data_IF_090941629709
#
_entry.id   IF_090941629709
#
_cell.length_a   1.000
_cell.length_b   1.000
_cell.length_c   1.000
_cell.angle_alpha   90.00
_cell.angle_beta   90.00
_cell.angle_gamma   90.00
#
_symmetry.space_group_name_H-M   'P 1'
#
loop_
_entity.id
_entity.type
_entity.pdbx_description
1 polymer ?
#
# COMPACT_ATOMS: atom_id res chain seq x y z
N UNK A 1 -0.72 9.55 -12.84
CA UNK A 1 -0.71 8.84 -11.98
C UNK A 1 0.81 7.82 -12.01
N UNK A 2 1.92 8.33 -11.06
CA UNK A 2 3.04 7.51 -11.11
C UNK A 2 3.19 6.60 -9.93
N UNK A 3 2.76 4.80 -10.24
CA UNK A 3 2.89 4.21 -9.05
C UNK A 3 4.56 3.62 -9.00
N UNK A 4 5.05 4.06 -8.12
CA UNK A 4 6.22 3.16 -7.76
C UNK A 4 6.58 2.16 -8.10
N UNK A 5 8.09 1.94 -8.20
CA UNK A 5 8.67 0.33 -8.15
C UNK A 5 8.34 -0.29 -7.08
N UNK A 6 8.24 -1.87 -7.19
CA UNK A 6 7.92 -3.03 -5.69
C UNK A 6 9.45 -2.50 -4.97
N UNK A 7 10.80 -2.26 -5.81
CA UNK A 7 11.58 -1.90 -4.31
C UNK A 7 11.32 -0.51 -3.82
N UNK A 8 10.54 0.01 -3.64
CA UNK A 8 10.22 1.69 -2.89
C UNK A 8 9.98 1.22 -1.61
N UNK A 9 11.03 2.26 -0.79
CA UNK A 9 10.65 1.85 0.56
C UNK A 9 9.06 2.16 1.02
N UNK A 10 8.69 3.14 0.37
CA UNK A 10 6.86 3.23 0.77
C UNK A 10 6.23 2.21 0.57
N UNK A 11 6.47 1.47 -0.10
CA UNK A 11 5.37 0.01 0.70
C UNK A 11 5.55 -0.66 1.84
N UNK A 12 7.14 -1.21 2.02
CA UNK A 12 7.46 -1.34 2.82
C UNK A 12 6.68 -1.03 4.10
N UNK A 13 7.14 0.83 4.29
CA UNK A 13 6.02 1.27 5.21
C UNK A 13 4.47 1.23 5.54
N UNK A 14 3.87 1.07 4.26
CA UNK A 14 2.26 0.83 4.53
C UNK A 14 1.97 -0.77 4.74
N UNK A 15 2.48 -1.63 4.65
CA UNK A 15 2.75 -2.98 4.43
C UNK A 15 3.19 -3.47 6.35
N UNK A 16 3.83 -2.05 6.71
CA UNK A 16 4.20 -2.42 8.27
C UNK A 16 3.29 -2.11 9.00
N UNK A 17 2.04 -0.99 8.18
CA UNK A 17 1.15 -0.65 9.57
C UNK A 17 0.95 0.09 10.16
N UNK A 18 2.76 0.94 10.09
CA UNK A 18 3.09 2.00 10.81
C UNK A 18 2.65 3.47 10.79
N UNK A 19 1.79 3.60 9.97
CA UNK A 19 0.86 4.45 9.50
C UNK A 19 -0.33 3.90 8.51
N UNK A 20 -2.09 3.72 9.45
CA UNK A 20 -3.07 3.82 9.17
C UNK A 20 -3.88 4.61 8.91
N UNK A 21 -3.37 5.52 7.64
CA UNK A 21 -4.34 6.77 6.91
C UNK A 21 -5.93 6.48 6.48
N UNK A 22 -6.54 7.48 6.78
CA UNK A 22 -7.89 7.21 6.58
C UNK A 22 -8.57 7.07 5.02
N UNK A 23 -8.38 5.79 4.31
CA UNK A 23 -8.44 5.34 3.11
C UNK A 23 -9.63 5.45 2.86
N UNK A 24 -9.98 6.03 1.66
CA UNK A 24 -11.01 6.95 1.06
C UNK A 24 -11.65 5.03 0.51
N UNK A 25 -10.92 4.18 -0.06
CA UNK A 25 -11.35 2.90 -0.70
C UNK A 25 -11.23 1.95 0.42
N UNK A 26 -12.82 1.00 0.78
CA UNK A 26 -12.78 0.07 1.30
C UNK A 26 -12.03 -1.40 0.88
N UNK A 27 -11.83 -1.31 -0.34
CA UNK A 27 -10.77 -2.68 -1.25
C UNK A 27 -9.45 -1.91 -0.29
N UNK A 28 -8.90 -0.70 -0.52
CA UNK A 28 -7.57 -0.37 0.32
C UNK A 28 -7.37 -1.00 1.49
N UNK A 29 -8.42 -0.51 2.06
CA UNK A 29 -8.24 -1.24 3.66
C UNK A 29 -8.25 -2.52 4.07
N UNK A 30 -9.08 -3.11 2.99
CA UNK A 30 -9.05 -4.52 3.43
C UNK A 30 -7.90 -5.59 2.93
N UNK A 31 -7.33 -4.63 1.78
CA UNK A 31 -5.80 -5.53 1.18
C UNK A 31 -4.83 -5.08 1.95
N UNK A 32 -4.51 -3.85 2.46
CA UNK A 32 -3.78 -3.27 3.51
C UNK A 32 -3.54 -4.44 4.85
N UNK A 33 -4.84 -4.06 5.37
CA UNK A 33 -5.12 -5.06 6.60
C UNK A 33 -4.33 -6.77 6.22
N UNK A 34 -4.84 -7.26 5.45
CA UNK A 34 -4.42 -8.66 5.15
C UNK A 34 -3.10 -8.43 4.86
N UNK A 35 -2.23 -7.88 3.77
CA UNK A 35 -1.09 -7.76 3.33
C UNK A 35 -0.31 -7.50 4.85
N UNK A 36 -0.68 -6.49 5.40
CA UNK A 36 -0.31 -5.99 7.00
C UNK A 36 0.07 -7.80 7.85
N UNK A 37 -1.22 -8.27 8.29
CA UNK A 37 -1.22 -9.31 8.35
C UNK A 37 -0.56 -10.34 8.45
N UNK A 38 -0.05 -10.95 7.13
CA UNK A 38 0.43 -11.18 6.92
C UNK A 38 2.13 -11.19 6.60
N UNK A 39 2.56 -10.07 6.41
CA UNK A 39 4.07 -9.22 6.80
C UNK A 39 3.94 -9.47 8.84
N UNK A 40 3.06 -8.71 9.36
CA UNK A 40 3.62 -8.77 10.77
C UNK A 40 3.95 -10.63 11.11
N UNK A 41 2.79 -11.95 10.41
CA UNK A 41 3.08 -12.97 10.69
C UNK A 41 4.06 -13.57 10.38
N UNK A 42 5.25 -12.98 9.23
CA UNK A 42 6.03 -13.68 8.59
C UNK A 42 7.22 -12.49 8.49
N UNK A 43 7.95 -11.53 8.96
CA UNK A 43 8.69 -10.46 8.14
C UNK A 43 9.81 -10.58 7.42
N UNK A 44 9.55 -11.74 6.71
CA UNK A 44 10.74 -12.02 5.97
C UNK A 44 10.73 -11.43 4.54
N UNK A 45 11.80 -11.11 3.94
CA UNK A 45 11.82 -10.34 2.48
C UNK A 45 11.22 -10.54 1.36
N UNK A 46 11.07 -12.32 1.51
CA UNK A 46 10.56 -12.97 0.64
C UNK A 46 8.68 -12.37 0.77
N UNK A 47 8.42 -12.15 1.95
CA UNK A 47 7.06 -11.96 2.12
C UNK A 47 6.80 -10.34 2.02
N UNK A 48 7.36 -9.76 2.29
CA UNK A 48 7.08 -8.33 2.02
C UNK A 48 7.44 -7.97 0.35
N UNK A 49 8.42 -8.66 -0.61
CA UNK A 49 8.03 -8.81 -1.75
C UNK A 49 7.46 -9.11 -2.28
N UNK A 50 6.05 -10.16 -2.06
CA UNK A 50 5.02 -10.46 -2.34
C UNK A 50 3.78 -9.57 -2.19
N UNK A 51 3.96 -9.04 -0.88
CA UNK A 51 3.11 -7.92 -0.34
C UNK A 51 3.02 -6.98 -0.93
N UNK A 52 4.25 -6.46 -1.54
CA UNK A 52 4.20 -5.41 -2.27
C UNK A 52 3.76 -5.60 -3.89
N UNK A 53 4.06 -6.50 -4.46
CA UNK A 53 3.28 -6.69 -5.50
C UNK A 53 2.24 -7.63 -5.96
N UNK A 54 1.48 -7.50 -5.05
CA UNK A 54 -0.15 -7.59 -4.40
C UNK A 54 -0.40 -6.49 -4.35
N UNK A 55 -0.12 -5.70 -3.84
CA UNK A 55 -0.60 -4.24 -3.31
C UNK A 55 -0.26 -3.63 -4.76
N UNK A 56 1.31 -3.34 -5.34
CA UNK A 56 1.11 -2.60 -6.41
C UNK A 56 -0.12 -3.15 -7.94
N UNK A 57 0.22 -4.26 -7.31
CA UNK A 57 -1.21 -5.02 -8.99
C UNK A 57 -2.56 -4.62 -8.29
N UNK A 58 -2.88 -4.76 -7.31
CA UNK A 58 -4.49 -3.45 -6.88
C UNK A 58 -4.19 -2.13 -7.39
N UNK A 59 -2.99 -1.57 -7.41
CA UNK A 59 -3.51 0.11 -7.49
C UNK A 59 -3.01 0.11 -9.19
N UNK A 60 -2.41 -0.60 -9.77
CA UNK A 60 -2.45 -0.65 -10.85
C UNK A 60 -3.31 -1.20 -12.17
N UNK A 61 -4.27 -2.34 -11.37
CA UNK A 61 -5.66 -2.77 -12.11
C UNK A 61 -6.76 -1.59 -11.58
N UNK A 62 -6.58 -0.88 -10.83
CA UNK A 62 -7.29 0.18 -10.31
C UNK A 62 -7.03 1.59 -10.47
N UNK A 63 -6.05 1.50 -10.89
CA UNK A 63 -5.53 3.01 -11.56
C UNK A 63 -6.62 3.94 -12.19
N UNK A 64 -7.86 3.80 -12.52
CA UNK A 64 -8.90 4.52 -13.29
C UNK A 64 -9.64 5.06 -11.81
N UNK A 65 -9.37 4.12 -10.93
CA UNK A 65 -10.69 4.95 -9.66
C UNK A 65 -9.86 5.94 -9.16
N UNK A 66 -10.55 7.18 -8.57
CA UNK A 66 -9.67 8.59 -8.63
C UNK A 66 -9.83 7.65 -6.35
N UNK A 67 -10.87 7.74 -5.77
CA UNK A 67 -10.32 7.06 -4.68
C UNK A 67 -9.09 6.13 -4.37
N UNK A 68 -9.03 4.99 -5.36
CA UNK A 68 -7.47 4.37 -5.09
C UNK A 68 -6.65 5.46 -5.72
N UNK A 69 -6.52 6.26 -6.29
CA UNK A 69 -5.29 7.60 -6.40
C UNK A 69 -4.94 8.07 -5.40
N UNK A 70 -6.01 8.83 -4.67
CA UNK A 70 -6.11 9.50 -3.28
C UNK A 70 -5.28 8.42 -2.05
N UNK A 71 -5.90 7.73 -2.24
CA UNK A 71 -5.64 6.40 -1.69
C UNK A 71 -3.67 6.02 -1.27
N UNK A 72 -3.22 5.67 -2.44
CA UNK A 72 -1.91 5.11 -3.26
C UNK A 72 -1.12 6.46 -3.03
N UNK A 73 -1.55 7.84 -3.07
CA UNK A 73 -0.73 9.49 -2.83
C UNK A 73 -0.59 9.04 -1.34
N UNK A 74 -1.20 8.99 -0.45
CA UNK A 74 -1.20 8.70 1.51
C UNK A 74 -0.11 7.81 1.50
N UNK A 75 -0.24 6.63 0.96
CA UNK A 75 1.04 5.54 0.88
C UNK A 75 2.34 5.87 0.32
N UNK A 76 2.55 7.07 -0.57
CA UNK A 76 3.41 7.18 -1.26
C UNK A 76 4.27 8.24 -0.08
N UNK A 77 3.61 8.66 1.20
CA UNK A 77 3.88 10.02 2.54
C UNK A 77 3.97 11.49 1.51
N UNK A 78 2.91 11.47 0.21
CA UNK A 78 2.28 12.59 -0.11
C UNK A 78 1.11 13.07 0.41
N UNK A 79 0.98 12.61 1.62
CA UNK A 79 0.32 13.73 2.38
C UNK A 79 0.92 14.98 2.79
N UNK A 80 0.89 16.10 2.44
CA UNK A 80 1.42 17.06 2.63
C UNK A 80 1.68 17.25 4.04
N UNK A 81 2.74 17.79 4.52
CA UNK A 81 3.20 18.23 5.54
C UNK A 81 2.10 19.59 5.63
N UNK A 82 1.23 19.17 6.74
CA UNK A 82 0.41 20.93 7.49
C UNK A 82 1.17 21.22 8.80
#
# INVERSE_FOLDING_TARGET
MIIPDETDPCWIKAISGEDSPKYELLATKIILGRLNLIYEMDPSPETAQKCVSELRSFFIWNKDLPKAQTDLEKILGKAVNH
#
